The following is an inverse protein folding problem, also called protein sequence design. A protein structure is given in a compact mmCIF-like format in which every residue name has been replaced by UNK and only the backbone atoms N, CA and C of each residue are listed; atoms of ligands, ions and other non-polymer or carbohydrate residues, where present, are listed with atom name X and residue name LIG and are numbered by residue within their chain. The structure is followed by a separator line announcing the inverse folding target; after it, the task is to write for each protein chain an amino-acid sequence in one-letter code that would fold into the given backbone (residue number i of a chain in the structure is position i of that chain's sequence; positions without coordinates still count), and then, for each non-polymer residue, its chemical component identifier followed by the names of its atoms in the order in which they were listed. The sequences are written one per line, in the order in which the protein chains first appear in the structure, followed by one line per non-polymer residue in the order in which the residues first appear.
data_IF_157598690189
#
_entry.id   IF_157598690189
#
_cell.length_a   1.000
_cell.length_b   1.000
_cell.length_c   1.000
_cell.angle_alpha   90.00
_cell.angle_beta   90.00
_cell.angle_gamma   90.00
#
_symmetry.space_group_name_H-M   'P 1'
#
loop_
_entity.id
_entity.type
_entity.pdbx_description
1 polymer ?
#
# COMPACT_ATOMS: atom_id res chain seq x y z
N UNK A 1 -9.96 64.18 -3.91
CA UNK A 1 -9.38 65.59 -3.32
C UNK A 1 -9.43 64.36 -1.67
N UNK A 2 -7.87 64.73 -1.36
CA UNK A 2 -7.27 65.66 -1.24
C UNK A 2 -7.69 66.38 0.18
N UNK A 3 -7.51 66.24 1.53
CA UNK A 3 -6.51 67.61 2.37
C UNK A 3 -5.64 66.51 3.11
N UNK A 4 -4.05 66.90 3.20
CA UNK A 4 -3.11 67.44 3.91
C UNK A 4 -2.56 69.00 3.86
N UNK A 5 -2.11 69.06 4.58
CA UNK A 5 -0.83 69.31 5.02
C UNK A 5 -0.32 68.83 6.68
N UNK A 6 0.60 69.39 7.26
CA UNK A 6 1.90 70.11 7.03
C UNK A 6 2.89 69.79 8.62
N UNK A 7 4.09 70.08 8.53
CA UNK A 7 5.40 69.68 7.79
C UNK A 7 6.34 70.04 8.08
N UNK A 8 7.97 70.28 7.17
CA UNK A 8 9.03 70.22 7.38
C UNK A 8 9.37 70.27 8.77
N UNK A 9 10.29 69.80 9.81
CA UNK A 9 12.38 69.73 9.19
C UNK A 9 12.98 68.67 9.49
N UNK A 10 13.81 68.32 8.35
CA UNK A 10 15.22 67.38 8.36
C UNK A 10 16.19 68.62 9.22
N UNK A 11 17.12 67.88 10.24
CA UNK A 11 18.73 68.57 10.05
C UNK A 11 19.67 67.15 10.33
N UNK A 12 19.95 67.18 8.57
CA UNK A 12 21.76 66.30 8.33
C UNK A 12 22.67 67.13 9.38
N UNK A 13 23.38 66.40 9.97
CA UNK A 13 24.80 66.95 10.27
C UNK A 13 25.44 65.45 10.61
N UNK A 14 26.98 65.09 9.51
CA UNK A 14 27.47 64.16 10.08
C UNK A 14 28.97 64.34 10.35
N UNK A 15 29.39 63.65 11.79
CA UNK A 15 31.22 63.97 11.70
C UNK A 15 31.87 63.43 12.42
N UNK A 16 32.91 63.09 13.09
CA UNK A 16 33.49 61.52 13.06
C UNK A 16 34.33 61.34 14.41
N UNK A 17 34.23 60.85 15.00
CA UNK A 17 35.87 60.37 15.99
C UNK A 17 36.11 61.05 17.26
N UNK A 18 36.14 60.70 18.49
CA UNK A 18 36.76 60.67 19.86
C UNK A 18 36.84 59.08 20.63
N UNK A 19 37.86 59.10 20.78
CA UNK A 19 38.25 57.34 21.75
C UNK A 19 37.64 57.65 23.01
N UNK A 20 36.56 56.69 23.87
CA UNK A 20 37.04 56.40 25.31
C UNK A 20 36.81 54.52 25.50
N UNK A 21 37.50 54.01 26.22
CA UNK A 21 37.43 52.61 26.26
C UNK A 21 36.92 52.49 27.93
N UNK A 22 35.41 52.13 28.09
CA UNK A 22 35.60 51.80 29.49
C UNK A 22 34.81 50.09 29.25
N UNK A 23 35.47 49.09 30.31
CA UNK A 23 35.32 47.51 30.01
C UNK A 23 34.47 47.72 31.42
N UNK A 24 33.60 46.90 31.04
CA UNK A 24 32.19 46.26 31.99
C UNK A 24 32.52 44.90 31.90
N UNK A 25 33.12 43.92 32.73
CA UNK A 25 33.54 42.95 33.29
C UNK A 25 32.11 42.07 33.10
N UNK A 26 31.63 41.39 32.11
CA UNK A 26 30.78 40.28 32.26
C UNK A 26 30.97 38.80 32.70
N UNK A 27 30.81 38.45 34.22
CA UNK A 27 31.17 37.74 34.97
C UNK A 27 30.44 36.20 34.55
N UNK A 28 31.18 35.28 33.41
CA UNK A 28 30.76 33.98 32.90
C UNK A 28 30.36 33.21 34.22
N UNK A 29 31.24 33.20 35.61
CA UNK A 29 30.65 32.71 36.78
C UNK A 29 29.16 32.86 37.48
N UNK A 30 28.53 34.13 37.37
CA UNK A 30 27.29 34.16 37.53
C UNK A 30 26.28 33.02 36.34
N UNK A 31 25.95 32.81 35.57
CA UNK A 31 25.29 32.30 34.14
C UNK A 31 25.76 30.85 34.53
N UNK A 32 26.86 30.20 35.14
CA UNK A 32 27.03 28.92 35.90
C UNK A 32 26.53 28.33 36.74
N UNK A 33 26.14 29.42 37.91
CA UNK A 33 25.00 28.94 38.92
C UNK A 33 23.79 29.23 38.68
N UNK A 34 23.09 30.03 37.49
CA UNK A 34 21.93 29.67 36.93
C UNK A 34 21.31 28.69 36.47
N UNK A 35 22.42 28.00 35.55
CA UNK A 35 22.24 26.85 34.64
C UNK A 35 22.03 25.51 35.55
N UNK A 36 23.38 25.57 36.47
CA UNK A 36 23.42 24.29 37.94
C UNK A 36 21.87 24.92 38.41
N UNK A 37 21.36 25.61 39.05
CA UNK A 37 20.17 25.71 39.89
C UNK A 37 19.25 25.29 39.05
N UNK A 38 18.75 25.43 37.28
CA UNK A 38 18.04 25.08 36.72
C UNK A 38 17.73 23.56 36.46
N UNK A 39 18.86 23.08 36.48
CA UNK A 39 19.29 21.35 37.00
C UNK A 39 18.72 20.72 37.50
N UNK A 40 18.74 21.44 38.93
CA UNK A 40 18.67 20.50 40.31
C UNK A 40 17.00 20.75 40.90
N UNK A 41 15.98 21.45 39.81
CA UNK A 41 14.79 21.62 40.17
C UNK A 41 14.08 19.95 39.49
N UNK A 42 13.47 18.75 40.70
CA UNK A 42 12.96 18.10 40.48
C UNK A 42 11.56 18.31 39.11
N UNK A 43 10.99 18.98 39.04
CA UNK A 43 10.17 19.35 38.16
C UNK A 43 10.59 19.92 36.87
N UNK A 44 11.85 20.12 36.45
CA UNK A 44 12.00 20.47 34.98
C UNK A 44 12.79 19.16 34.61
N UNK A 45 13.33 17.89 35.66
CA UNK A 45 13.76 16.74 34.93
C UNK A 45 11.95 16.05 34.53
N UNK A 46 11.68 15.90 35.47
CA UNK A 46 10.37 15.61 35.14
C UNK A 46 9.29 15.99 34.13
N UNK A 47 9.24 17.32 33.57
CA UNK A 47 8.80 18.02 32.36
C UNK A 47 9.46 17.25 31.00
N UNK A 48 11.31 17.43 31.56
CA UNK A 48 11.73 16.45 30.34
C UNK A 48 11.52 15.09 29.96
N UNK A 49 11.57 14.24 30.95
CA UNK A 49 10.85 13.19 30.73
C UNK A 49 9.52 12.99 30.54
N UNK A 50 8.68 13.53 30.99
CA UNK A 50 7.46 13.75 30.35
C UNK A 50 7.18 14.08 28.78
N UNK A 51 8.34 15.15 28.40
CA UNK A 51 8.85 15.49 26.91
C UNK A 51 8.82 14.29 25.82
N UNK A 52 9.83 13.77 26.61
CA UNK A 52 10.21 12.66 26.35
C UNK A 52 9.61 11.54 26.19
N UNK A 53 8.47 11.40 26.94
CA UNK A 53 7.51 10.27 27.19
C UNK A 53 6.68 10.93 25.50
N UNK A 54 6.58 11.64 25.43
CA UNK A 54 5.32 12.43 24.48
C UNK A 54 6.24 12.09 23.17
N UNK A 55 7.26 11.98 23.23
CA UNK A 55 8.04 12.07 21.61
C UNK A 55 8.58 10.10 21.46
N UNK A 56 8.47 9.52 22.49
CA UNK A 56 8.12 8.09 21.83
C UNK A 56 7.07 8.42 21.69
N UNK A 57 6.47 7.99 20.17
CA UNK A 57 5.05 8.20 19.92
C UNK A 57 4.80 7.10 19.44
N UNK A 58 3.82 6.84 20.50
CA UNK A 58 3.15 5.71 20.43
C UNK A 58 2.89 5.36 19.38
N UNK A 59 3.68 4.51 17.96
CA UNK A 59 3.25 3.94 17.08
C UNK A 59 1.63 3.36 16.84
N UNK A 60 1.04 3.71 16.09
CA UNK A 60 -0.22 3.24 16.07
C UNK A 60 -0.14 1.49 15.04
N UNK A 61 -0.35 0.56 16.18
CA UNK A 61 -0.17 -0.71 15.73
C UNK A 61 -1.05 -0.76 14.56
N UNK A 62 -0.27 -0.30 13.53
CA UNK A 62 -1.19 -0.26 11.50
C UNK A 62 -1.13 -1.43 11.33
N UNK A 63 -2.55 -1.56 11.18
CA UNK A 63 -3.15 -3.13 10.25
C UNK A 63 -2.42 -3.80 9.27
N UNK A 64 -1.24 -4.56 9.48
CA UNK A 64 -0.36 -4.66 8.02
C UNK A 64 -1.08 -6.26 8.28
N UNK A 65 -1.85 -6.16 6.86
CA UNK A 65 -2.33 -7.20 6.18
C UNK A 65 -1.38 -8.13 5.21
N UNK A 66 -1.77 -9.37 4.39
CA UNK A 66 -1.21 -9.49 3.13
C UNK A 66 -2.30 -10.75 2.84
N UNK A 67 -2.31 -10.40 1.14
CA UNK A 67 -3.00 -10.83 0.38
C UNK A 67 -2.13 -12.78 0.22
N UNK A 68 -2.88 -13.93 0.46
CA UNK A 68 -2.71 -15.14 0.83
C UNK A 68 -3.03 -15.43 -0.79
N UNK A 69 -2.50 -14.93 -1.77
CA UNK A 69 -2.71 -16.04 -3.25
C UNK A 69 -2.25 -17.38 -3.29
N UNK A 70 -2.84 -18.01 -4.47
CA UNK A 70 -2.97 -19.40 -4.50
C UNK A 70 -2.55 -20.17 -5.55
N UNK A 71 -2.72 -19.16 -6.57
CA UNK A 71 -2.16 -19.63 -8.33
C UNK A 71 -0.74 -19.82 -8.07
N UNK A 72 -0.66 -21.28 -7.17
CA UNK A 72 1.12 -21.83 -7.66
C UNK A 72 0.92 -22.89 -7.26
N UNK A 73 2.12 -23.86 -8.11
CA UNK A 73 2.00 -24.99 -8.20
C UNK A 73 3.04 -25.56 -6.87
N UNK A 74 3.88 -24.40 -6.46
CA UNK A 74 5.13 -24.90 -5.67
C UNK A 74 5.25 -24.06 -3.65
N UNK A 75 3.69 -23.73 -3.74
CA UNK A 75 3.94 -22.98 -2.29
C UNK A 75 3.55 -24.13 -1.13
N UNK A 76 4.25 -23.40 -0.04
CA UNK A 76 4.27 -24.37 1.25
C UNK A 76 2.61 -24.60 1.47
N UNK A 77 2.76 -25.91 2.52
CA UNK A 77 1.67 -26.18 3.21
C UNK A 77 0.65 -25.08 4.31
N UNK A 78 -0.62 -24.55 4.20
CA UNK A 78 -1.27 -23.09 4.47
C UNK A 78 -0.74 -23.20 6.28
N UNK A 79 -0.94 -24.92 6.94
CA UNK A 79 -0.21 -24.60 8.28
C UNK A 79 1.24 -24.39 8.66
N UNK A 80 1.96 -24.57 7.74
CA UNK A 80 3.27 -23.99 7.46
C UNK A 80 3.53 -22.28 7.71
N UNK A 81 2.66 -21.53 6.76
CA UNK A 81 1.98 -20.30 6.07
C UNK A 81 1.58 -19.37 7.48
N UNK A 82 0.50 -20.20 8.10
CA UNK A 82 0.03 -19.43 9.15
C UNK A 82 0.60 -19.66 10.48
N UNK A 83 1.54 -20.31 10.61
CA UNK A 83 2.46 -20.74 11.84
C UNK A 83 3.61 -19.40 11.62
N UNK A 84 4.71 -19.43 10.24
CA UNK A 84 5.43 -18.36 9.96
C UNK A 84 5.48 -16.70 9.74
N UNK A 85 3.96 -16.46 9.51
CA UNK A 85 2.84 -15.41 10.04
C UNK A 85 3.23 -14.85 11.34
N UNK A 86 2.72 -15.76 12.44
CA UNK A 86 2.65 -15.95 13.42
C UNK A 86 4.16 -15.77 14.32
N UNK A 87 4.74 -16.35 13.94
CA UNK A 87 6.01 -16.47 14.66
C UNK A 87 7.21 -15.48 14.48
N UNK A 88 7.04 -15.33 12.66
CA UNK A 88 8.24 -14.69 12.11
C UNK A 88 8.11 -13.15 11.69
N UNK A 89 7.04 -13.07 11.42
CA UNK A 89 6.59 -11.58 10.74
C UNK A 89 5.49 -10.73 12.08
N UNK A 90 5.61 -9.62 11.36
CA UNK A 90 4.83 -8.24 11.85
C UNK A 90 3.36 -7.89 11.29
N UNK A 91 2.94 -9.21 10.39
CA UNK A 91 1.60 -9.16 9.73
C UNK A 91 0.55 -9.68 10.78
N UNK A 92 -0.01 -9.10 11.19
CA UNK A 92 -1.91 -9.66 11.86
C UNK A 92 -2.74 -9.74 11.28
N UNK A 93 -3.50 -9.55 9.66
CA UNK A 93 -4.24 -10.01 8.94
C UNK A 93 -3.63 -10.84 7.69
N UNK A 94 -4.60 -11.59 7.73
CA UNK A 94 -4.62 -12.22 5.96
C UNK A 94 -5.73 -12.38 4.98
N UNK A 95 -5.98 -11.85 3.95
CA UNK A 95 -6.77 -12.25 2.69
C UNK A 95 -6.12 -13.20 2.44
N UNK A 96 -7.46 -14.10 2.17
CA UNK A 96 -7.60 -14.98 1.31
C UNK A 96 -8.80 -14.90 0.34
N UNK A 97 -8.79 -15.53 -0.96
CA UNK A 97 -9.34 -15.00 -2.02
C UNK A 97 -10.64 -16.64 -2.47
N UNK A 98 -10.35 -17.34 -1.46
CA UNK A 98 -11.57 -18.15 -1.42
C UNK A 98 -12.50 -18.89 -0.40
N UNK A 99 -13.16 -19.82 0.36
CA UNK A 99 -13.14 -19.89 1.43
C UNK A 99 -12.51 -21.30 2.03
N UNK A 100 -11.29 -21.71 1.63
CA UNK A 100 -11.20 -22.99 1.59
C UNK A 100 -10.70 -23.62 3.14
N UNK A 101 -11.19 -24.66 3.17
CA UNK A 101 -11.85 -25.24 5.01
C UNK A 101 -10.36 -25.59 5.71
N UNK A 102 -9.01 -26.04 4.29
CA UNK A 102 -7.79 -26.13 4.45
C UNK A 102 -7.39 -24.81 5.27
N UNK A 103 -7.20 -24.06 4.33
CA UNK A 103 -6.66 -22.38 5.18
C UNK A 103 -7.49 -21.86 6.27
N UNK A 104 -8.75 -22.35 6.21
CA UNK A 104 -9.48 -21.50 7.44
C UNK A 104 -9.13 -22.09 8.81
N UNK A 105 -8.49 -23.70 8.66
CA UNK A 105 -7.88 -24.17 9.74
C UNK A 105 -6.58 -24.53 9.66
N UNK A 106 -5.55 -24.22 8.81
CA UNK A 106 -4.76 -23.32 8.60
C UNK A 106 -4.17 -22.41 9.99
N UNK A 107 -4.95 -21.34 10.05
CA UNK A 107 -5.09 -20.10 10.98
C UNK A 107 -5.96 -20.46 12.11
N UNK A 108 -6.62 -21.39 12.71
CA UNK A 108 -7.07 -22.10 13.75
C UNK A 108 -5.73 -21.58 15.42
N UNK A 109 -6.20 -21.01 15.93
CA UNK A 109 -5.87 -20.30 17.34
C UNK A 109 -4.07 -19.61 17.33
N UNK A 110 -4.61 -18.89 15.94
CA UNK A 110 -3.28 -18.06 15.91
C UNK A 110 -3.40 -16.76 16.01
N UNK A 111 -4.55 -16.01 16.14
CA UNK A 111 -4.72 -14.26 16.33
C UNK A 111 -4.83 -13.93 15.50
N UNK A 112 -4.04 -14.02 14.32
CA UNK A 112 -4.09 -13.84 12.82
C UNK A 112 -5.34 -13.38 12.51
N UNK A 113 -6.34 -12.17 12.18
CA UNK A 113 -7.24 -11.89 11.64
C UNK A 113 -7.45 -12.41 10.52
N UNK A 114 -8.68 -13.10 9.63
CA UNK A 114 -8.91 -13.37 8.06
C UNK A 114 -10.03 -12.99 7.66
N UNK A 115 -9.54 -12.30 6.28
CA UNK A 115 -10.73 -11.74 5.78
C UNK A 115 -10.85 -12.66 4.43
N UNK A 116 -11.80 -13.47 4.38
CA UNK A 116 -12.62 -14.17 3.21
C UNK A 116 -13.17 -13.98 1.99
N UNK A 117 -13.04 -14.35 1.30
CA UNK A 117 -13.53 -14.08 0.15
C UNK A 117 -14.67 -14.61 -0.97
N UNK A 118 -15.58 -14.30 -0.47
CA UNK A 118 -16.38 -15.43 -1.53
C UNK A 118 -16.17 -15.37 -3.55
N UNK A 119 -15.79 -16.14 -3.68
CA UNK A 119 -15.64 -16.20 -5.52
C UNK A 119 -16.65 -15.47 -6.55
N UNK A 120 -16.05 -14.77 -7.53
CA UNK A 120 -16.99 -13.97 -8.32
C UNK A 120 -18.37 -14.89 -8.98
N UNK A 121 -18.50 -16.19 -9.30
CA UNK A 121 -19.39 -16.75 -9.69
C UNK A 121 -20.34 -17.39 -8.92
N UNK A 122 -20.20 -17.41 -7.34
CA UNK A 122 -21.41 -17.68 -6.81
C UNK A 122 -21.55 -16.24 -5.97
N UNK A 123 -21.54 -15.24 -6.65
CA UNK A 123 -22.52 -14.06 -5.99
C UNK A 123 -24.00 -13.99 -6.35
N UNK A 124 -23.98 -14.53 -7.89
CA UNK A 124 -25.57 -14.45 -8.56
C UNK A 124 -26.37 -15.81 -7.56
N UNK A 125 -25.98 -17.00 -7.05
CA UNK A 125 -26.46 -17.84 -6.11
C UNK A 125 -26.24 -17.10 -5.01
N UNK A 126 -26.22 -16.46 -4.16
CA UNK A 126 -25.99 -15.88 -2.68
C UNK A 126 -27.16 -15.20 -2.30
N UNK A 127 -27.41 -14.10 -3.59
CA UNK A 127 -29.16 -13.54 -3.70
C UNK A 127 -30.15 -13.69 -3.03
N UNK A 128 -30.41 -15.40 -3.44
CA UNK A 128 -31.45 -15.93 -2.05
C UNK A 128 -30.67 -16.36 -1.02
N UNK A 129 -31.76 -15.76 0.23
CA UNK A 129 -31.44 -15.99 1.47
C UNK A 129 -31.29 -17.71 1.94
N UNK A 130 -31.76 -18.33 1.77
CA UNK A 130 -31.12 -19.73 2.18
C UNK A 130 -30.16 -20.53 1.41
N UNK A 131 -29.57 -19.82 0.74
CA UNK A 131 -28.08 -20.16 0.08
C UNK A 131 -27.43 -19.65 1.19
N UNK A 132 -27.11 -17.85 0.78
CA UNK A 132 -26.14 -17.62 2.01
C UNK A 132 -26.02 -18.01 3.22
N UNK A 133 -27.44 -17.95 3.87
CA UNK A 133 -27.45 -19.13 5.47
C UNK A 133 -26.77 -20.41 5.14
N UNK A 134 -26.99 -21.42 4.36
CA UNK A 134 -26.35 -22.28 4.08
C UNK A 134 -24.79 -21.75 3.62
N UNK A 135 -24.32 -20.95 2.84
CA UNK A 135 -23.03 -20.97 3.01
C UNK A 135 -22.04 -20.62 4.02
N UNK A 136 -22.78 -19.82 5.14
CA UNK A 136 -22.55 -19.15 5.89
C UNK A 136 -22.02 -20.69 7.42
N UNK A 137 -23.07 -21.87 6.82
CA UNK A 137 -23.04 -23.18 8.25
C UNK A 137 -22.11 -23.84 7.01
N UNK A 138 -21.56 -23.90 5.96
CA UNK A 138 -20.49 -24.81 5.23
C UNK A 138 -19.42 -24.01 5.58
N UNK A 139 -19.01 -23.09 5.63
CA UNK A 139 -17.82 -21.83 5.38
C UNK A 139 -17.42 -21.12 6.11
N UNK A 140 -18.24 -20.71 6.79
CA UNK A 140 -17.66 -19.68 8.22
C UNK A 140 -18.03 -20.48 9.55
N UNK A 141 -18.73 -21.01 9.98
CA UNK A 141 -19.84 -21.62 11.12
C UNK A 141 -18.21 -22.58 11.77
N UNK A 142 -18.46 -23.60 10.81
CA UNK A 142 -17.40 -24.57 11.43
C UNK A 142 -15.58 -24.39 11.89
N UNK A 143 -15.26 -22.86 11.50
CA UNK A 143 -13.86 -22.38 11.87
C UNK A 143 -14.25 -21.33 13.13
N UNK A 144 -15.53 -21.10 13.25
CA UNK A 144 -15.46 -20.32 14.44
C UNK A 144 -15.53 -20.95 16.11
N UNK A 145 -15.27 -20.26 17.20
CA UNK A 145 -14.56 -19.15 17.06
C UNK A 145 -12.77 -19.74 17.07
N UNK A 146 -12.52 -20.71 16.40
CA UNK A 146 -10.49 -21.10 16.59
C UNK A 146 -10.33 -20.19 15.75
N UNK A 147 -10.44 -19.82 14.42
CA UNK A 147 -10.02 -19.18 13.17
C UNK A 147 -10.65 -17.71 13.57
N UNK A 148 -10.07 -16.74 13.57
CA UNK A 148 -10.29 -15.21 13.70
C UNK A 148 -10.78 -14.45 12.52
N UNK A 149 -11.94 -14.65 11.85
CA UNK A 149 -12.47 -14.36 10.46
C UNK A 149 -13.31 -13.20 11.19
N UNK A 150 -12.48 -12.08 10.79
CA UNK A 150 -13.46 -10.82 10.94
C UNK A 150 -14.44 -10.04 9.77
N UNK A 151 -13.85 -10.49 8.66
CA UNK A 151 -14.13 -9.84 7.67
C UNK A 151 -14.89 -11.26 5.82
N UNK A 152 -16.35 -11.04 5.59
CA UNK A 152 -16.30 -11.61 4.18
C UNK A 152 -16.11 -10.83 3.09
N UNK A 153 -15.66 -10.57 1.85
CA UNK A 153 -15.82 -10.10 0.71
C UNK A 153 -16.45 -11.14 -0.45
N UNK A 154 -17.49 -9.89 -0.64
CA UNK A 154 -18.35 -10.33 -1.77
C UNK A 154 -17.83 -10.23 -3.02
N UNK A 155 -17.12 -11.15 -3.47
CA UNK A 155 -16.32 -11.15 -4.82
C UNK A 155 -14.74 -10.67 -4.27
N UNK A 156 -14.18 -10.31 -5.91
CA UNK A 156 -12.80 -9.44 -6.33
C UNK A 156 -13.19 -8.67 -7.16
N UNK A 157 -13.02 -7.52 -7.38
CA UNK A 157 -13.38 -6.18 -8.34
C UNK A 157 -14.56 -6.46 -9.29
N UNK A 158 -16.02 -6.67 -8.93
CA UNK A 158 -16.71 -7.11 -9.54
C UNK A 158 -17.87 -6.02 -10.54
N UNK A 159 -16.68 -4.90 -10.24
CA UNK A 159 -17.57 -4.00 -11.23
C UNK A 159 -16.25 -3.87 -12.29
N UNK A 160 -14.96 -4.51 -12.30
CA UNK A 160 -14.19 -4.51 -13.00
C UNK A 160 -14.69 -5.99 -14.41
N UNK A 161 -15.32 -6.38 -13.71
CA UNK A 161 -15.72 -7.86 -14.96
C UNK A 161 -16.68 -7.24 -15.75
N UNK A 162 -17.35 -6.14 -16.00
CA UNK A 162 -18.14 -5.63 -16.98
C UNK A 162 -19.67 -6.89 -16.59
N UNK A 163 -19.71 -7.54 -16.30
CA UNK A 163 -20.70 -8.83 -16.39
C UNK A 163 -21.84 -8.02 -15.43
N UNK A 164 -23.29 -7.94 -16.13
CA UNK A 164 -24.06 -7.75 -15.86
C UNK A 164 -24.79 -8.36 -14.57
N UNK A 165 -25.02 -9.49 -14.82
CA UNK A 165 -25.30 -10.46 -13.41
C UNK A 165 -24.44 -10.09 -12.00
N UNK A 166 -23.34 -9.97 -12.62
CA UNK A 166 -22.39 -10.28 -10.94
C UNK A 166 -22.65 -9.07 -10.20
N UNK A 167 -22.35 -7.57 -11.29
CA UNK A 167 -22.91 -6.06 -11.05
C UNK A 167 -23.88 -6.12 -10.27
N UNK A 168 -25.19 -6.44 -10.97
CA UNK A 168 -26.68 -6.36 -10.26
C UNK A 168 -26.99 -7.15 -8.98
N UNK A 169 -25.93 -8.83 -9.21
CA UNK A 169 -26.36 -9.48 -8.15
C UNK A 169 -25.11 -9.02 -6.83
N UNK A 170 -24.32 -8.17 -6.64
CA UNK A 170 -23.54 -7.41 -5.44
C UNK A 170 -23.98 -7.14 -4.48
N UNK A 171 -24.58 -6.15 -4.27
CA UNK A 171 -25.41 -5.60 -3.47
C UNK A 171 -26.31 -6.66 -2.94
N UNK A 172 -27.31 -7.06 -3.16
CA UNK A 172 -28.60 -8.19 -3.04
C UNK A 172 -27.58 -9.24 -1.95
N UNK A 173 -26.79 -10.00 -3.08
CA UNK A 173 -25.83 -11.01 -2.01
C UNK A 173 -24.87 -10.08 -1.14
N UNK A 174 -24.56 -9.18 -0.72
CA UNK A 174 -24.00 -8.59 0.53
C UNK A 174 -25.12 -8.30 1.70
N UNK A 175 -26.41 -8.10 1.14
CA UNK A 175 -27.77 -8.16 2.01
C UNK A 175 -27.81 -8.99 2.87
N UNK A 176 -28.22 -10.25 2.02
CA UNK A 176 -28.35 -11.73 2.49
C UNK A 176 -27.18 -11.95 2.97
N UNK A 177 -25.99 -12.03 2.75
CA UNK A 177 -25.06 -12.72 3.30
C UNK A 177 -24.84 -12.34 4.69
N UNK A 178 -25.08 -10.71 4.89
CA UNK A 178 -25.54 -9.82 6.33
C UNK A 178 -25.84 -10.30 6.90
N UNK A 179 -27.03 -10.62 6.30
CA UNK A 179 -28.00 -11.66 7.27
C UNK A 179 -28.38 -12.97 7.64
N UNK A 180 -27.64 -13.53 6.68
CA UNK A 180 -27.20 -14.77 7.21
C UNK A 180 -25.91 -14.98 8.58
N UNK A 181 -25.17 -13.99 8.39
CA UNK A 181 -23.95 -13.65 9.40
C UNK A 181 -24.51 -13.20 10.93
N UNK A 182 -25.45 -12.23 10.55
CA UNK A 182 -26.14 -11.40 12.02
C UNK A 182 -26.88 -12.74 12.46
N UNK A 183 -28.00 -13.60 11.72
CA UNK A 183 -28.74 -14.63 12.57
C UNK A 183 -27.48 -15.40 13.01
N UNK A 184 -26.30 -15.84 11.78
CA UNK A 184 -25.56 -17.13 12.48
C UNK A 184 -24.64 -16.74 13.96
N UNK A 185 -24.04 -15.61 14.11
CA UNK A 185 -23.00 -14.97 14.78
C UNK A 185 -23.00 -13.63 15.16
N UNK A 186 -24.43 -13.14 15.19
CA UNK A 186 -24.56 -12.10 16.00
C UNK A 186 -23.93 -10.69 15.51
N UNK A 187 -23.68 -10.88 13.91
CA UNK A 187 -22.80 -9.90 13.08
C UNK A 187 -21.51 -9.31 13.70
N UNK A 188 -20.24 -10.22 14.24
CA UNK A 188 -19.42 -9.97 14.70
C UNK A 188 -18.29 -10.16 13.49
N UNK A 189 -18.74 -10.12 12.06
CA UNK A 189 -17.91 -10.29 10.99
C UNK A 189 -18.58 -9.21 10.20
N UNK A 190 -18.04 -8.82 9.59
CA UNK A 190 -18.05 -7.50 8.14
C UNK A 190 -18.19 -8.17 6.94
N UNK A 191 -19.25 -7.59 6.19
CA UNK A 191 -19.43 -7.80 4.99
C UNK A 191 -18.72 -6.34 3.78
N UNK A 192 -18.14 -6.95 3.06
CA UNK A 192 -17.56 -5.87 2.35
C UNK A 192 -17.80 -6.37 0.83
N UNK A 193 -16.62 -5.98 -0.60
CA UNK A 193 -16.58 -5.49 -1.54
C UNK A 193 -15.31 -4.78 -1.80
N UNK A 194 -13.47 -5.37 -2.08
CA UNK A 194 -13.15 -4.83 -2.44
C UNK A 194 -13.15 -4.74 -4.67
N UNK A 195 -12.43 -3.49 -4.98
CA UNK A 195 -12.64 -2.64 -6.45
C UNK A 195 -11.45 -1.98 -6.55
N UNK A 196 -11.54 -2.07 -8.03
CA UNK A 196 -10.15 -1.09 -8.52
C UNK A 196 -10.15 -0.22 -8.49
N UNK A 197 -9.22 0.88 -8.93
CA UNK A 197 -9.73 2.44 -9.43
C UNK A 197 -10.47 2.23 -10.47
N UNK A 198 -10.35 1.45 -11.50
CA UNK A 198 -11.36 1.22 -12.26
C UNK A 198 -12.60 1.71 -12.37
N UNK A 199 -13.44 2.17 -11.17
CA UNK A 199 -14.87 2.49 -10.62
C UNK A 199 -14.90 4.01 -11.19
N UNK A 200 -13.31 4.51 -10.98
CA UNK A 200 -13.55 5.87 -11.25
C UNK A 200 -13.51 6.49 -12.73
N UNK A 201 -13.81 7.55 -12.50
CA UNK A 201 -14.23 8.71 -13.84
C UNK A 201 -13.25 9.70 -14.21
N UNK A 202 -12.60 10.27 -13.10
CA UNK A 202 -11.75 10.73 -12.95
C UNK A 202 -10.91 10.85 -11.43
N UNK A 203 -9.97 11.15 -11.58
CA UNK A 203 -8.88 10.75 -10.84
C UNK A 203 -7.79 11.93 -10.26
N UNK A 204 -7.66 12.93 -11.36
CA UNK A 204 -6.55 13.61 -11.25
C UNK A 204 -7.32 15.37 -11.72
N UNK A 205 -7.14 16.51 -10.96
CA UNK A 205 -6.24 16.08 -9.31
C UNK A 205 -7.19 15.41 -7.96
N UNK A 206 -7.09 14.92 -7.46
CA UNK A 206 -7.63 14.34 -6.21
C UNK A 206 -9.07 14.64 -6.23
N UNK A 207 -8.93 15.87 -5.68
CA UNK A 207 -10.31 16.86 -5.24
C UNK A 207 -11.55 16.75 -6.20
N UNK A 208 -11.16 16.07 -7.46
CA UNK A 208 -11.52 15.96 -8.77
C UNK A 208 -12.84 14.46 -9.21
N UNK A 209 -11.94 13.76 -7.83
CA UNK A 209 -12.37 12.50 -7.95
C UNK A 209 -13.64 11.89 -7.97
N UNK A 210 -14.18 10.84 -9.25
CA UNK A 210 -15.50 10.42 -9.03
C UNK A 210 -15.39 9.46 -10.15
N UNK A 211 -16.44 8.96 -9.61
CA UNK A 211 -17.62 7.32 -9.34
C UNK A 211 -17.94 7.51 -11.21
N UNK A 212 -18.37 6.59 -11.61
CA UNK A 212 -18.35 6.56 -13.25
C UNK A 212 -19.73 6.33 -12.79
N UNK A 213 -20.49 7.64 -14.37
CA UNK A 213 -21.59 8.08 -14.13
C UNK A 213 -22.83 6.15 -14.61
N UNK A 214 -23.44 5.95 -13.71
CA UNK A 214 -24.30 4.88 -13.89
C UNK A 214 -23.79 4.27 -12.62
N UNK A 215 -22.72 3.57 -12.29
CA UNK A 215 -21.91 2.88 -11.20
C UNK A 215 -22.24 3.54 -10.00
N UNK A 216 -22.34 4.91 -10.02
CA UNK A 216 -22.30 5.90 -8.88
C UNK A 216 -23.74 5.70 -7.96
N UNK A 217 -24.62 5.93 -9.36
CA UNK A 217 -26.13 5.95 -8.99
C UNK A 217 -26.36 4.85 -8.88
N UNK A 218 -26.12 3.81 -9.22
CA UNK A 218 -27.46 2.48 -9.22
C UNK A 218 -26.41 1.01 -8.87
N UNK A 219 -24.81 0.97 -8.13
CA UNK A 219 -23.91 0.18 -7.38
C UNK A 219 -23.70 0.88 -6.33
N UNK A 220 -22.52 1.78 -6.50
CA UNK A 220 -21.80 2.08 -5.80
C UNK A 220 -22.66 2.71 -4.36
N UNK A 221 -23.62 3.69 -4.58
CA UNK A 221 -24.89 4.65 -3.86
C UNK A 221 -24.87 3.71 -3.20
N UNK A 222 -26.55 2.43 -3.44
CA UNK A 222 -26.62 1.46 -2.41
C UNK A 222 -25.68 0.72 -1.84
N UNK A 223 -24.09 0.32 -2.45
CA UNK A 223 -23.08 -0.39 -1.98
C UNK A 223 -22.67 0.57 -0.47
N UNK A 224 -22.58 1.78 -0.56
CA UNK A 224 -22.00 2.78 0.34
C UNK A 224 -22.97 2.99 1.52
N UNK A 225 -24.37 2.80 1.24
CA UNK A 225 -25.30 2.63 2.33
C UNK A 225 -25.00 1.44 2.92
N UNK A 226 -25.31 0.51 2.62
CA UNK A 226 -25.06 -0.59 3.03
C UNK A 226 -23.75 -1.03 4.25
N UNK A 227 -22.49 -0.32 3.55
CA UNK A 227 -21.55 -0.23 4.19
C UNK A 227 -21.38 0.55 5.58
N UNK A 228 -22.20 1.76 5.33
CA UNK A 228 -22.52 2.54 6.80
C UNK A 228 -23.65 1.90 7.60
N UNK A 229 -24.60 1.48 6.69
CA UNK A 229 -25.98 0.97 7.26
C UNK A 229 -25.43 -0.44 8.48
N UNK A 230 -23.63 -1.23 7.97
CA UNK A 230 -23.47 -2.24 8.95
C UNK A 230 -22.30 -2.23 9.64
N UNK A 231 -21.98 -1.29 9.44
CA UNK A 231 -20.40 -0.36 9.93
C UNK A 231 -18.90 -1.61 9.08
N UNK A 232 -19.28 -1.51 8.19
CA UNK A 232 -18.17 -2.44 7.06
C UNK A 232 -17.77 -1.34 6.20
N UNK A 233 -16.17 -1.42 6.27
CA UNK A 233 -15.64 -0.65 5.42
C UNK A 233 -15.44 -0.21 3.84
N UNK A 234 -15.23 0.37 3.10
CA UNK A 234 -15.14 0.20 2.01
C UNK A 234 -13.91 0.29 1.29
N UNK A 235 -13.74 -1.03 0.40
CA UNK A 235 -12.47 -1.58 0.35
C UNK A 235 -11.94 -1.13 -1.15
N UNK A 236 -10.34 -1.01 -1.50
CA UNK A 236 -10.17 -0.56 -2.66
C UNK A 236 -8.44 -1.13 -3.45
N UNK A 237 -8.35 -1.48 -4.58
CA UNK A 237 -7.37 -1.99 -4.65
C UNK A 237 -6.15 -0.50 -5.76
N UNK A 238 -5.49 0.17 -4.78
CA UNK A 238 -5.30 1.09 -5.47
C UNK A 238 -3.65 0.55 -5.71
N UNK A 239 -3.52 0.62 -6.90
CA UNK A 239 -1.68 0.22 -7.38
C UNK A 239 -1.30 1.38 -8.29
N UNK A 240 -0.68 2.17 -7.49
CA UNK A 240 0.69 3.43 -8.25
C UNK A 240 1.16 2.60 -9.41
N UNK A 241 1.47 1.60 -8.99
CA UNK A 241 2.67 0.71 -10.35
C UNK A 241 1.56 0.78 -11.54
N UNK A 242 0.26 0.60 -11.80
CA UNK A 242 -0.22 0.82 -13.26
C UNK A 242 -0.39 2.03 -13.88
N UNK A 243 -0.26 2.94 -12.81
CA UNK A 243 -0.58 4.30 -13.13
C UNK A 243 0.59 5.03 -12.97
N UNK A 244 1.64 4.24 -13.40
CA UNK A 244 3.06 5.04 -13.09
C UNK A 244 3.80 5.14 -14.50
N UNK A 245 4.85 5.93 -14.66
CA UNK A 245 5.77 6.51 -15.84
C UNK A 245 7.14 6.59 -15.35
N UNK A 246 8.03 6.78 -16.62
CA UNK A 246 9.63 6.88 -15.86
C UNK A 246 9.41 8.49 -15.40
N UNK A 247 9.06 9.46 -15.55
CA UNK A 247 8.62 10.57 -15.14
C UNK A 247 7.57 10.76 -14.04
N UNK A 248 6.96 9.72 -13.38
CA UNK A 248 6.07 9.79 -12.15
C UNK A 248 6.84 8.80 -11.09
N UNK A 249 7.90 7.55 -11.55
CA UNK A 249 8.37 6.73 -10.80
C UNK A 249 8.60 6.87 -9.39
N UNK A 250 9.63 8.12 -9.05
CA UNK A 250 9.88 8.35 -7.40
C UNK A 250 8.39 8.74 -7.01
N UNK A 251 7.49 9.55 -7.83
CA UNK A 251 5.97 9.91 -6.94
C UNK A 251 5.30 8.26 -6.53
N UNK A 252 5.55 7.33 -7.66
CA UNK A 252 4.95 6.44 -7.30
C UNK A 252 5.11 5.65 -6.20
N UNK A 253 6.52 5.30 -5.62
CA UNK A 253 7.78 4.81 -4.72
C UNK A 253 7.53 5.66 -3.24
N UNK A 254 7.36 6.65 -3.36
CA UNK A 254 7.44 7.77 -2.32
C UNK A 254 8.80 8.18 -1.80
N UNK A 255 9.64 8.53 -3.45
CA UNK A 255 10.82 8.96 -2.89
C UNK A 255 10.52 10.64 -3.36
N UNK A 256 11.71 10.88 -2.58
CA UNK A 256 11.97 12.65 -2.98
C UNK A 256 11.97 13.04 -4.25
N UNK A 257 10.32 13.89 -4.42
CA UNK A 257 9.78 13.99 -6.13
C UNK A 257 9.72 15.38 -5.96
N UNK A 258 8.81 16.16 -6.96
CA UNK A 258 8.30 17.27 -7.29
C UNK A 258 7.03 17.59 -7.04
N UNK A 259 6.38 16.49 -6.54
CA UNK A 259 5.05 16.47 -6.05
C UNK A 259 3.92 16.88 -7.27
N UNK A 260 2.36 17.03 -6.69
CA UNK A 260 1.53 17.10 -7.45
C UNK A 260 0.44 18.04 -6.35
N UNK A 261 0.57 19.50 -7.26
CA UNK A 261 -0.48 20.44 -6.11
C UNK A 261 -2.07 20.05 -6.93
N UNK A 262 -3.09 19.97 -5.82
CA UNK A 262 -4.27 20.59 -6.31
C UNK A 262 -4.66 21.71 -6.63
N UNK A 263 -4.81 22.53 -7.79
CA UNK A 263 -5.39 23.20 -7.59
C UNK A 263 -7.08 24.03 -7.15
N UNK A 264 -7.74 22.68 -6.75
CA UNK A 264 -9.25 23.35 -5.88
C UNK A 264 -9.25 22.90 -4.69
N UNK A 265 -8.22 22.72 -3.89
CA UNK A 265 -7.76 22.33 -1.99
C UNK A 265 -7.14 22.93 -2.06
N UNK A 266 -5.70 23.51 -2.79
CA UNK A 266 -4.54 23.55 -2.51
C UNK A 266 -3.46 23.11 -1.54
N UNK A 267 -4.13 21.69 -1.43
CA UNK A 267 -2.97 20.52 -1.02
C UNK A 267 -2.13 20.04 -2.44
N UNK A 268 -0.84 19.34 -1.30
CA UNK A 268 -0.09 18.69 -2.34
C UNK A 268 0.83 17.67 -2.02
N UNK A 269 -0.01 16.75 -2.93
CA UNK A 269 0.52 15.20 -3.06
C UNK A 269 2.15 14.94 -3.16
N UNK A 270 2.36 14.06 -2.10
CA UNK A 270 3.99 13.36 -2.23
C UNK A 270 4.80 12.27 -2.66
N UNK A 271 3.26 11.83 -3.01
CA UNK A 271 3.16 10.19 -3.58
C UNK A 271 1.91 10.18 -4.02
N UNK A 272 1.71 8.80 -5.02
CA UNK A 272 0.65 8.55 -5.90
C UNK A 272 -0.41 7.81 -5.07
N UNK A 273 -0.05 6.50 -3.69
CA UNK A 273 -0.86 6.19 -3.20
C UNK A 273 -1.96 7.39 -2.74
N UNK A 274 -1.32 8.85 -1.79
CA UNK A 274 -2.33 9.48 -1.23
C UNK A 274 -3.15 9.92 -2.26
N UNK A 275 -2.79 9.95 -3.45
CA UNK A 275 -3.69 10.92 -4.71
C UNK A 275 -4.62 9.73 -4.96
N UNK A 276 -4.47 8.43 -4.86
CA UNK A 276 -5.21 7.29 -5.78
C UNK A 276 -6.59 7.70 -4.33
N UNK A 277 -6.13 7.80 -3.16
CA UNK A 277 -6.96 7.39 -2.29
C UNK A 277 -7.61 8.47 -1.44
N UNK A 278 -7.24 9.59 -2.12
CA UNK A 278 -8.27 11.04 -1.85
C UNK A 278 -8.88 10.94 -2.80
N UNK A 279 -8.74 10.40 -4.46
CA UNK A 279 -9.23 10.71 -5.75
C UNK A 279 -10.71 9.48 -5.00
N UNK A 280 -10.54 8.11 -4.28
CA UNK A 280 -11.74 7.62 -3.72
C UNK A 280 -12.38 8.18 -2.78
N UNK A 281 -12.00 8.90 -1.73
CA UNK A 281 -12.63 9.90 -0.50
C UNK A 281 -13.48 10.70 -1.36
N UNK A 282 -12.85 11.94 -2.56
CA UNK A 282 -13.51 12.36 -3.31
C UNK A 282 -14.30 12.08 -3.87
N UNK A 283 -14.44 11.13 -4.31
CA UNK A 283 -15.96 10.18 -5.15
C UNK A 283 -16.73 9.74 -4.09
N UNK A 284 -16.05 9.24 -2.90
CA UNK A 284 -17.51 9.00 -1.76
C UNK A 284 -18.13 10.00 -1.40
N UNK A 285 -17.78 11.05 -0.99
CA UNK A 285 -17.86 12.45 -0.73
C UNK A 285 -18.91 12.84 -1.35
N UNK A 286 -18.87 13.10 -2.33
CA UNK A 286 -19.77 13.75 -3.63
C UNK A 286 -20.77 12.71 -3.72
N UNK A 287 -21.07 11.63 -3.26
CA UNK A 287 -22.09 11.25 -3.34
C UNK A 287 -22.77 10.91 -1.82
N UNK A 288 -21.97 11.67 -0.62
CA UNK A 288 -22.39 11.63 0.80
C UNK A 288 -21.77 10.56 2.25
N UNK A 289 -20.55 10.30 1.84
CA UNK A 289 -20.33 9.03 2.60
C UNK A 289 -18.62 9.42 2.85
N UNK A 290 -18.78 10.48 3.47
CA UNK A 290 -17.22 10.91 3.98
C UNK A 290 -16.85 10.45 4.88
N UNK A 291 -17.34 9.65 6.09
CA UNK A 291 -17.95 8.78 7.20
C UNK A 291 -16.98 7.98 6.77
N UNK A 292 -17.05 7.29 6.05
CA UNK A 292 -17.08 5.72 6.02
C UNK A 292 -15.16 5.23 5.72
N UNK A 293 -14.87 4.17 6.51
CA UNK A 293 -14.09 4.16 6.07
C UNK A 293 -13.09 3.02 4.71
N UNK A 294 -12.21 4.00 4.58
CA UNK A 294 -11.35 3.33 3.70
C UNK A 294 -10.13 1.81 3.48
N UNK A 295 -10.09 0.66 3.55
CA UNK A 295 -9.41 -0.25 3.65
C UNK A 295 -8.66 -0.47 2.20
N UNK A 296 -7.33 -0.43 2.24
CA UNK A 296 -6.35 -1.06 1.00
C UNK A 296 -6.36 -2.32 0.88
N UNK A 297 -7.24 -3.23 -0.09
CA UNK A 297 -7.61 -4.67 0.42
C UNK A 297 -6.45 -5.17 -0.95
N UNK A 298 -5.75 -4.75 -2.05
CA UNK A 298 -4.92 -4.48 -2.46
C UNK A 298 -3.76 -3.33 -2.87
N UNK A 299 -2.32 -3.71 -2.49
CA UNK A 299 -1.94 -2.71 -3.12
C UNK A 299 -0.26 -3.61 -2.88
N UNK A 300 0.71 -3.01 -4.51
CA UNK A 300 1.93 -3.87 -4.19
C UNK A 300 2.64 -3.27 -5.34
N UNK A 301 3.80 -4.01 -5.51
CA UNK A 301 4.60 -4.10 -6.28
C UNK A 301 5.42 -5.31 -6.87
N UNK A 302 5.83 -5.25 -7.96
CA UNK A 302 6.56 -6.78 -8.69
C UNK A 302 7.71 -6.73 -8.90
N UNK A 303 8.59 -7.75 -8.23
CA UNK A 303 10.13 -8.07 -8.19
C UNK A 303 10.87 -8.64 -9.75
N UNK A 304 10.01 -9.03 -10.46
CA UNK A 304 10.80 -9.21 -12.22
C UNK A 304 8.77 -8.76 -12.94
N UNK A 305 9.45 -8.61 -14.51
CA UNK A 305 8.57 -8.36 -15.12
C UNK A 305 8.93 -8.54 -16.66
N UNK A 306 7.96 -7.81 -17.93
CA UNK A 306 8.22 -8.00 -19.63
C UNK A 306 9.62 -6.47 -19.36
N UNK A 307 10.40 -6.52 -20.54
CA UNK A 307 11.61 -5.34 -20.28
C UNK A 307 10.89 -3.61 -20.71
N UNK A 308 9.94 -3.97 -20.93
CA UNK A 308 8.87 -3.00 -21.27
C UNK A 308 8.20 -2.12 -19.93
N UNK A 309 8.30 -2.35 -18.70
CA UNK A 309 7.70 -2.37 -17.49
C UNK A 309 8.77 -1.60 -16.62
N UNK A 310 8.38 -0.61 -16.52
CA UNK A 310 9.10 0.90 -15.48
C UNK A 310 9.61 0.54 -14.16
N UNK A 311 10.89 0.16 -13.97
CA UNK A 311 11.28 -0.13 -12.10
C UNK A 311 10.56 -1.27 -12.01
N UNK A 312 11.05 -2.73 -12.49
CA UNK A 312 10.60 -3.75 -12.30
C UNK A 312 12.01 -4.72 -11.91
N UNK A 313 12.21 -4.85 -10.77
CA UNK A 313 12.80 -5.18 -10.26
C UNK A 313 12.82 -5.66 -8.61
N UNK A 314 13.90 -6.34 -7.87
CA UNK A 314 13.80 -6.60 -6.67
C UNK A 314 13.92 -5.75 -5.46
N UNK A 315 15.03 -4.15 -6.52
CA UNK A 315 15.16 -2.98 -5.44
C UNK A 315 13.81 -1.86 -5.15
N UNK A 316 13.34 -2.20 -6.50
CA UNK A 316 12.79 -1.30 -6.76
C UNK A 316 11.02 -1.35 -5.45
N UNK A 317 11.16 -2.96 -6.10
CA UNK A 317 9.64 -3.99 -5.12
C UNK A 317 9.86 -3.58 -3.60
N UNK A 318 10.91 -3.61 -2.99
CA UNK A 318 11.35 -3.59 -1.93
C UNK A 318 11.14 -1.83 -1.32
N UNK A 319 11.77 -1.22 -2.04
CA UNK A 319 11.06 0.13 -2.04
C UNK A 319 9.85 0.93 -1.64
N UNK A 320 9.37 0.24 -2.75
CA UNK A 320 7.79 0.24 -2.81
C UNK A 320 7.02 -0.09 -1.15
N UNK A 321 7.34 -1.43 -1.29
CA UNK A 321 6.51 -1.72 -0.10
C UNK A 321 6.91 -1.72 1.46
N UNK A 322 8.45 -1.40 1.33
CA UNK A 322 8.76 -0.64 2.19
C UNK A 322 8.54 0.70 2.93
N UNK A 323 8.35 1.63 1.89
CA UNK A 323 7.66 2.91 1.80
C UNK A 323 6.65 3.02 2.38
N UNK A 324 5.61 1.81 1.43
CA UNK A 324 3.82 1.79 2.06
C UNK A 324 3.74 2.01 3.41
N UNK A 325 4.70 0.39 4.03
CA UNK A 325 4.76 0.08 5.49
C UNK A 325 4.57 1.38 6.19
N UNK A 326 6.01 1.76 5.81
CA UNK A 326 6.28 3.22 6.99
C UNK A 326 5.26 4.41 7.02
N UNK A 327 4.81 4.20 5.83
CA UNK A 327 3.57 5.30 5.70
C UNK A 327 2.36 5.36 6.50
N UNK A 328 1.71 3.71 5.81
CA UNK A 328 0.27 3.31 6.51
C UNK A 328 0.69 3.27 8.07
N UNK A 329 1.75 3.34 8.24
CA UNK A 329 2.25 2.71 10.15
C UNK A 329 2.44 4.02 10.52
N UNK A 330 2.36 4.88 10.19
CA UNK A 330 3.21 6.63 10.57
C UNK A 330 2.20 7.13 11.37
N UNK A 331 0.63 6.98 11.16
CA UNK A 331 -0.20 7.68 11.20
C UNK A 331 -0.80 8.75 10.74
N UNK A 332 0.53 9.59 9.40
CA UNK A 332 0.27 10.75 8.89
C UNK A 332 -1.05 10.67 8.11
N UNK A 333 -1.96 9.33 7.55
CA UNK A 333 -3.06 9.94 6.58
C UNK A 333 -2.39 10.42 5.04
N UNK A 334 -3.64 10.82 4.66
CA UNK A 334 -3.36 11.46 3.31
C UNK A 334 -3.31 12.97 3.31
N UNK A 335 -3.52 13.99 2.47
CA UNK A 335 -3.95 15.40 2.53
C UNK A 335 -5.52 15.72 2.61
N UNK A 336 -6.21 14.87 2.49
CA UNK A 336 -7.83 14.92 2.80
C UNK A 336 -8.30 14.56 3.94
N UNK A 337 -7.69 12.90 4.33
CA UNK A 337 -7.60 12.38 5.68
C UNK A 337 -7.15 12.03 6.33
N UNK A 338 -6.03 13.57 6.65
CA UNK A 338 -5.28 13.67 7.97
C UNK A 338 -4.79 13.13 8.94
N UNK A 339 -4.03 12.29 9.44
CA UNK A 339 -4.66 11.31 10.20
C UNK A 339 -5.01 10.27 10.46
N UNK A 340 -5.36 10.04 9.83
CA UNK A 340 -6.27 8.42 9.38
C UNK A 340 -5.23 7.19 8.78
N UNK A 341 -5.65 6.16 9.57
CA UNK A 341 -5.12 5.08 9.73
C UNK A 341 -5.72 4.27 8.50
N UNK A 342 -4.99 3.17 7.79
CA UNK A 342 -5.74 2.19 6.60
C UNK A 342 -5.41 0.95 6.86
N UNK A 343 -5.80 0.05 7.29
CA UNK A 343 -5.58 -1.07 6.73
C UNK A 343 -5.48 -1.58 5.82
N UNK A 344 -4.09 -2.37 5.69
CA UNK A 344 -3.13 -2.50 4.30
C UNK A 344 -2.88 -4.03 3.78
N UNK A 345 -3.87 -4.42 3.39
CA UNK A 345 -3.06 -5.90 2.82
C UNK A 345 -2.09 -5.60 1.64
N UNK A 346 -0.59 -6.27 1.42
CA UNK A 346 0.30 -5.85 0.56
C UNK A 346 -0.45 -7.03 -0.23
N UNK A 347 -0.49 -6.99 -2.00
CA UNK A 347 -0.26 -8.45 -2.68
C UNK A 347 1.68 -8.24 -3.11
N UNK A 348 1.82 -9.81 -2.81
CA UNK A 348 1.26 -10.40 -2.50
C UNK A 348 2.70 -11.63 -1.60
N UNK A 349 1.84 -12.58 -0.75
CA UNK A 349 2.59 -13.08 0.29
C UNK A 349 3.98 -13.92 -0.29
N UNK A 350 3.42 -14.36 -1.54
CA UNK A 350 3.95 -15.75 -2.28
C UNK A 350 4.40 -15.10 -4.03
N UNK A 351 5.22 -15.35 -4.86
CA UNK A 351 4.99 -15.41 -6.11
C UNK A 351 4.15 -16.37 -6.34
N UNK A 352 3.50 -16.37 -7.27
CA UNK A 352 2.25 -16.88 -8.15
C UNK A 352 2.57 -17.26 -9.39
N UNK A 353 3.20 -18.47 -9.87
CA UNK A 353 3.67 -19.06 -10.66
C UNK A 353 2.63 -19.08 -12.17
N UNK A 354 1.74 -19.87 -11.55
CA UNK A 354 0.60 -19.97 -12.34
C UNK A 354 -0.54 -18.65 -12.59
N UNK A 355 0.28 -17.52 -12.11
CA UNK A 355 -0.92 -16.28 -12.60
C UNK A 355 -1.03 -15.74 -13.74
N UNK A 356 -1.92 -15.98 -14.50
CA UNK A 356 -1.97 -15.38 -16.23
C UNK A 356 -1.75 -14.48 -16.40
N UNK A 357 -1.32 -13.80 -17.95
CA UNK A 357 -1.18 -12.58 -18.27
C UNK A 357 0.34 -12.16 -18.53
N UNK A 358 0.70 -10.96 -17.97
CA UNK A 358 2.07 -10.52 -18.36
C UNK A 358 3.19 -11.03 -17.53
N UNK A 359 4.35 -10.59 -17.64
CA UNK A 359 5.27 -11.57 -16.25
C UNK A 359 5.04 -10.69 -14.84
N UNK A 360 4.64 -10.03 -14.76
CA UNK A 360 5.05 -9.24 -13.43
C UNK A 360 3.67 -10.00 -12.83
N UNK A 361 2.87 -10.32 -13.20
CA UNK A 361 1.42 -11.34 -12.32
C UNK A 361 2.22 -12.32 -11.62
N UNK A 362 3.48 -13.02 -12.20
CA UNK A 362 3.66 -14.04 -11.44
C UNK A 362 5.08 -13.64 -10.14
N UNK A 363 5.34 -12.13 -9.55
CA UNK A 363 6.16 -11.82 -9.21
C UNK A 363 5.83 -10.81 -8.24
N UNK A 364 4.96 -11.13 -7.54
CA UNK A 364 4.34 -10.08 -6.69
C UNK A 364 4.43 -9.92 -5.14
N UNK A 365 5.92 -11.45 -5.01
CA UNK A 365 6.02 -12.50 -3.84
C UNK A 365 6.89 -11.02 -2.77
N UNK A 366 6.35 -11.15 -1.20
CA UNK A 366 7.24 -11.01 -0.35
C UNK A 366 7.85 -11.91 -0.40
N UNK A 367 7.64 -13.42 -0.44
CA UNK A 367 8.28 -14.35 0.24
C UNK A 367 8.38 -15.43 -1.47
N UNK A 368 9.51 -16.05 -1.09
CA UNK A 368 10.09 -16.96 -2.25
C UNK A 368 9.05 -18.66 -1.47
N UNK A 369 8.22 -19.17 -2.04
CA UNK A 369 7.64 -20.42 -1.45
C UNK A 369 8.51 -21.25 -0.17
N UNK A 370 9.91 -20.85 0.05
CA UNK A 370 10.58 -21.32 0.56
C UNK A 370 10.59 -20.92 2.33
N UNK A 371 10.09 -20.14 2.38
CA UNK A 371 9.53 -18.90 3.57
C UNK A 371 11.17 -17.65 3.47
N UNK A 372 11.57 -17.47 2.65
CA UNK A 372 12.86 -16.55 2.84
C UNK A 372 12.16 -15.34 1.95
N UNK A 373 12.59 -13.96 2.30
CA UNK A 373 12.20 -13.01 2.13
C UNK A 373 12.81 -12.74 0.42
N UNK A 374 11.52 -12.68 -0.20
CA UNK A 374 12.15 -11.89 -1.55
C UNK A 374 12.93 -11.24 -1.89
N UNK A 375 12.85 -9.87 -1.17
CA UNK A 375 13.40 -9.09 -0.48
C UNK A 375 13.14 -8.06 0.85
N UNK A 376 13.68 -7.58 1.62
CA UNK A 376 13.67 -7.23 2.81
C UNK A 376 13.00 -5.35 2.84
N UNK A 377 11.93 -5.96 3.61
CA UNK A 377 11.32 -4.32 3.88
C UNK A 377 10.64 -4.23 5.53
N UNK A 378 11.33 -4.78 6.16
CA UNK A 378 11.31 -4.60 7.80
C UNK A 378 9.92 -5.30 8.07
N UNK A 379 9.41 -6.24 7.83
CA UNK A 379 8.06 -7.22 8.32
C UNK A 379 8.79 -8.31 8.99
N UNK A 380 10.21 -8.84 8.93
CA UNK A 380 10.40 -10.23 9.94
C UNK A 380 10.86 -9.67 11.17
N UNK A 381 10.15 -10.49 12.17
CA UNK A 381 10.79 -9.80 13.48
C UNK A 381 12.05 -9.74 14.21
N UNK A 382 12.71 -8.91 14.99
CA UNK A 382 14.29 -8.51 15.27
C UNK A 382 14.62 -10.02 15.44
N UNK A 383 14.39 -11.06 15.95
CA UNK A 383 15.16 -12.30 16.13
C UNK A 383 15.21 -12.97 14.77
N UNK A 384 14.20 -13.01 14.04
CA UNK A 384 14.27 -13.34 12.45
C UNK A 384 15.17 -12.87 11.88
N UNK A 385 14.82 -11.58 11.32
CA UNK A 385 15.77 -10.76 10.94
C UNK A 385 17.45 -10.90 10.61
N UNK A 386 17.69 -10.68 12.27
CA UNK A 386 18.99 -10.98 12.10
C UNK A 386 19.44 -12.23 11.83
N UNK A 387 18.63 -13.74 12.00
CA UNK A 387 18.59 -14.72 11.18
C UNK A 387 19.24 -15.14 10.32
N UNK A 388 18.13 -14.45 9.25
CA UNK A 388 18.23 -14.13 8.11
C UNK A 388 19.16 -13.42 7.47
N UNK A 389 19.55 -12.23 7.59
CA UNK A 389 20.79 -11.72 6.79
C UNK A 389 22.42 -12.26 7.35
N UNK A 390 22.32 -13.45 8.48
CA UNK A 390 23.41 -14.32 8.86
C UNK A 390 22.95 -15.64 7.77
N UNK A 391 22.38 -15.80 7.40
CA UNK A 391 22.28 -16.83 6.31
C UNK A 391 22.43 -16.47 4.72
N UNK A 392 21.94 -15.22 4.29
CA UNK A 392 22.31 -14.41 3.38
C UNK A 392 23.76 -14.04 3.47
N UNK A 393 24.62 -13.57 4.35
CA UNK A 393 25.94 -13.40 4.45
C UNK A 393 26.94 -14.39 4.44
N UNK A 394 26.52 -15.50 5.02
CA UNK A 394 27.00 -16.84 4.64
C UNK A 394 27.07 -17.54 3.23
N UNK A 395 25.68 -17.40 2.81
CA UNK A 395 25.64 -18.02 1.37
C UNK A 395 25.80 -17.01 0.22
N UNK A 396 26.30 -15.22 0.84
CA UNK A 396 27.16 -14.49 -0.30
C UNK A 396 28.94 -15.12 0.13
N UNK A 397 29.19 -15.17 1.13
CA UNK A 397 30.78 -16.02 1.29
C UNK A 397 30.65 -16.91 0.40
N UNK A 398 30.06 -17.86 0.83
CA UNK A 398 29.93 -19.52 -0.01
C UNK A 398 30.05 -19.47 -1.81
N UNK A 399 29.33 -18.36 -2.20
CA UNK A 399 29.23 -17.93 -3.29
C UNK A 399 30.67 -17.22 -4.08
N UNK A 400 31.05 -16.54 -3.03
CA UNK A 400 32.52 -15.87 -3.85
C UNK A 400 33.81 -16.76 -3.51
N UNK A 401 33.72 -17.79 -2.26
CA UNK A 401 34.31 -18.87 -2.57
C UNK A 401 34.62 -19.72 -3.34
N UNK A 402 33.48 -20.31 -4.08
CA UNK A 402 33.32 -20.74 -5.36
C UNK A 402 33.41 -20.38 -6.59
N UNK A 403 33.99 -18.94 -6.50
CA UNK A 403 34.19 -18.20 -8.00
C UNK A 403 35.29 -18.13 -7.95
N UNK A 404 35.90 -18.12 -6.41
CA UNK A 404 38.35 -17.89 -6.36
C UNK A 404 38.60 -19.01 -6.47
N UNK A 405 37.98 -20.34 -6.13
CA UNK A 405 38.29 -21.88 -7.03
C UNK A 405 37.73 -21.90 -8.41
N UNK A 406 36.85 -21.43 -8.92
CA UNK A 406 36.87 -21.30 -10.27
C UNK A 406 37.89 -20.77 -11.31
N UNK A 407 38.81 -20.03 -11.12
CA UNK A 407 39.62 -19.32 -11.29
C UNK A 407 41.35 -19.68 -11.45
N UNK A 408 41.12 -20.85 -10.74
CA UNK A 408 42.34 -21.48 -10.60
C UNK A 408 42.63 -22.65 -11.47
N UNK A 409 41.62 -22.74 -12.41
CA UNK A 409 41.69 -23.93 -13.42
C UNK A 409 41.59 -23.39 -14.89
N UNK A 410 43.57 -23.81 -15.40
CA UNK A 410 43.23 -23.71 -16.75
C UNK A 410 43.17 -22.36 -17.94
N UNK A 411 44.67 -22.22 -18.00
CA UNK A 411 44.36 -20.69 -19.10
C UNK A 411 44.69 -21.31 -20.52
N UNK A 412 44.19 -21.38 -22.04
CA UNK A 412 44.84 -21.66 -23.10
C UNK A 412 44.14 -20.93 -23.89
N UNK A 413 45.21 -19.84 -24.69
CA UNK A 413 44.37 -18.55 -25.65
C UNK A 413 44.43 -19.56 -27.02
N UNK A 414 43.26 -19.54 -27.67
CA UNK A 414 43.03 -19.81 -29.30
C UNK A 414 42.58 -18.47 -29.88
N UNK A 415 43.23 -18.30 -30.78
CA UNK A 415 42.86 -16.84 -31.71
C UNK A 415 41.64 -16.55 -32.69
N UNK A 416 41.01 -16.06 -32.50
CA UNK A 416 39.67 -15.89 -33.97
C UNK A 416 39.60 -13.97 -34.08
N UNK A 417 39.98 -13.92 -35.22
CA UNK A 417 39.72 -12.97 -35.99
C UNK A 417 38.32 -12.76 -36.57
N UNK A 418 37.19 -11.39 -36.39
CA UNK A 418 36.49 -11.04 -36.70
C UNK A 418 36.29 -9.89 -36.92
N UNK A 419 35.70 -8.83 -37.82
CA UNK A 419 36.02 -7.53 -37.78
C UNK A 419 34.96 -6.59 -37.11
N UNK A 420 35.21 -5.62 -37.08
CA UNK A 420 34.50 -4.24 -36.37
C UNK A 420 33.29 -4.14 -37.33
N UNK A 421 31.81 -3.87 -36.47
CA UNK A 421 31.05 -3.43 -36.86
C UNK A 421 30.63 -2.29 -35.94
N UNK A 422 30.32 -1.02 -36.38
CA UNK A 422 30.29 0.31 -35.76
C UNK A 422 28.45 0.53 -35.22
N UNK A 423 27.79 0.15 -34.21
CA UNK A 423 26.72 0.94 -33.75
C UNK A 423 26.30 2.32 -34.04
N UNK A 424 25.42 3.02 -34.49
CA UNK A 424 24.86 4.58 -34.36
C UNK A 424 25.07 5.17 -33.10
N UNK A 425 24.62 5.94 -32.51
CA UNK A 425 24.69 6.73 -31.43
C UNK A 425 22.69 7.10 -31.86
N UNK A 426 22.21 6.79 -30.64
CA UNK A 426 21.12 7.17 -30.28
C UNK A 426 21.22 8.18 -29.92
N UNK A 427 20.38 9.00 -30.56
CA UNK A 427 20.07 10.67 -29.79
C UNK A 427 18.99 10.94 -29.12
N UNK A 428 18.40 11.40 -28.01
CA UNK A 428 17.52 11.67 -27.16
C UNK A 428 16.70 12.88 -27.48
N UNK A 429 15.96 12.67 -27.98
CA UNK A 429 14.57 13.27 -28.36
C UNK A 429 13.36 12.45 -29.49
N UNK A 430 12.69 11.83 -29.14
CA UNK A 430 11.11 11.09 -29.80
C UNK A 430 10.03 11.66 -29.22
N UNK A 431 9.39 11.66 -28.86
CA UNK A 431 7.98 11.73 -28.46
C UNK A 431 6.95 10.58 -29.14
N UNK A 432 6.54 9.91 -28.17
CA UNK A 432 5.62 9.06 -28.94
C UNK A 432 4.75 9.50 -29.55
N UNK A 433 3.97 8.77 -31.28
CA UNK A 433 3.58 9.38 -31.78
C UNK A 433 2.12 9.04 -31.19
N UNK A 434 1.50 9.06 -31.49
CA UNK A 434 -0.25 9.55 -31.02
C UNK A 434 -0.82 8.14 -31.55
N UNK A 435 -0.49 7.63 -32.22
CA UNK A 435 -0.62 5.39 -32.45
C UNK A 435 -0.39 4.80 -31.85
N UNK A 436 0.79 5.39 -31.10
CA UNK A 436 1.64 4.34 -29.87
C UNK A 436 0.92 4.97 -28.66
N UNK A 437 0.57 5.72 -28.14
CA UNK A 437 -0.05 6.27 -27.01
C UNK A 437 -1.98 5.78 -27.48
N UNK A 438 -2.78 5.47 -28.62
CA UNK A 438 -3.51 4.45 -29.04
C UNK A 438 -3.20 3.01 -28.52
N UNK A 439 -2.02 2.26 -28.81
CA UNK A 439 -1.58 0.92 -28.97
C UNK A 439 -1.82 0.86 -27.38
N UNK A 440 -0.86 2.04 -26.39
CA UNK A 440 -0.71 1.51 -24.67
C UNK A 440 -2.18 1.56 -23.91
N UNK A 441 -2.71 2.53 -24.89
CA UNK A 441 -4.34 2.69 -23.80
C UNK A 441 -5.28 1.92 -24.24
N UNK A 442 -4.68 1.02 -25.81
CA UNK A 442 -5.44 -0.09 -26.21
C UNK A 442 -5.29 -1.44 -25.15
N UNK A 443 -3.48 -1.74 -25.14
CA UNK A 443 -2.96 -2.79 -24.62
C UNK A 443 -3.49 -2.51 -23.21
N UNK A 444 -3.65 -1.19 -22.13
CA UNK A 444 -4.17 -1.07 -20.89
C UNK A 444 -5.75 -1.76 -21.08
N UNK A 445 -6.33 -1.55 -21.71
CA UNK A 445 -7.55 -2.27 -21.73
C UNK A 445 -7.79 -3.49 -21.78
N UNK A 446 -7.55 -3.79 -22.72
CA UNK A 446 -7.23 -5.15 -23.39
C UNK A 446 -6.64 -6.52 -22.22
N UNK A 447 -5.56 -5.88 -21.50
CA UNK A 447 -4.67 -6.34 -20.51
C UNK A 447 -5.80 -6.65 -19.12
N UNK A 448 -6.77 -5.44 -18.88
CA UNK A 448 -7.40 -5.33 -17.75
C UNK A 448 -8.62 -6.86 -18.04
N UNK A 449 -9.32 -6.43 -19.23
CA UNK A 449 -10.29 -7.36 -19.84
C UNK A 449 -9.54 -9.26 -19.62
N UNK A 450 -8.12 -9.29 -20.12
CA UNK A 450 -7.31 -10.37 -20.20
C UNK A 450 -7.28 -11.05 -19.06
N UNK A 451 -6.84 -10.45 -17.76
CA UNK A 451 -6.66 -10.65 -16.41
C UNK A 451 -8.11 -11.05 -15.92
N UNK A 452 -8.99 -10.43 -16.07
CA UNK A 452 -10.05 -10.64 -15.51
C UNK A 452 -10.55 -12.22 -15.94
N UNK A 453 -10.27 -11.98 -17.21
CA UNK A 453 -11.24 -13.75 -17.80
C UNK A 453 -10.27 -14.98 -17.61
N UNK A 454 -8.92 -14.83 -17.02
CA UNK A 454 -8.39 -15.61 -16.09
C UNK A 454 -8.60 -15.92 -14.32
N UNK A 455 -9.48 -15.01 -14.28
CA UNK A 455 -10.11 -14.78 -12.30
C UNK A 455 -11.27 -15.46 -12.88
N UNK A 456 -11.90 -16.31 -13.05
CA UNK A 456 -13.33 -16.33 -13.36
C UNK A 456 -13.35 -17.76 -13.53
N UNK A 457 -12.65 -18.41 -14.41
CA UNK A 457 -13.09 -20.09 -14.52
C UNK A 457 -11.33 -20.86 -13.48
N UNK A 458 -11.56 -22.02 -13.28
CA UNK A 458 -10.14 -22.56 -12.80
C UNK A 458 -9.43 -23.23 -13.25
#
# INVERSE_FOLDING_TARGET
MLHAPSIHKEKNLSLSTSSGTVSPSFSIKAMSKELISMCSSRSVAVRLLFLALTLVGVGVEGTIGVNYGTLANNLPPPPRVAKFLKESTVINHVRLFDANPEFLRAFAHTGIAVTVTVPNDQIPGLTRPNIAQQWVEDYIRPHIPATNIVRVLVGNEVISTADRLLIVSLVPAMQTLQTALVAALDGRIQVSTPHSLGILSNSTPPSTGKFRQGYDTHVLKPLLSFLRDTNSPFMVNPYPFFDCSPDTLDYALFLPNAGVFDENTELFYTNMLDAQLDAVYSAMKLLGFDDLEIVIAETGWPSMGDPVQVGVDAETAAEYNGNLIRHVTSGVGTPLMPNRTFETYIFALFDEDLKPGPTCERYFGLFRPDLTPAYDIGILRPMVAAAAANIQHATCLLASEARDDAFVTTATPVPTTTPSHQMPRYDGKQRLSSRDERRLKWFAKEYRARVQLALTHP
#
